data_IF_509641508932
#
_entry.id   IF_509641508932
#
_cell.length_a   1.000
_cell.length_b   1.000
_cell.length_c   1.000
_cell.angle_alpha   90.00
_cell.angle_beta   90.00
_cell.angle_gamma   90.00
#
_symmetry.space_group_name_H-M   'P 1'
#
loop_
_entity.id
_entity.type
_entity.pdbx_description
1 polymer ?
#
# COMPACT_ATOMS: atom_id res chain seq x y z
N UNK A 1 2.94 -0.27 16.16
CA UNK A 1 1.44 -0.17 15.93
C UNK A 1 0.76 -0.86 14.90
N UNK A 2 1.56 -1.47 14.08
CA UNK A 2 0.66 -2.51 13.02
C UNK A 2 1.78 -4.05 12.74
N UNK A 3 1.07 -4.96 13.02
CA UNK A 3 1.62 -6.57 12.52
C UNK A 3 1.56 -6.24 10.80
N UNK A 4 2.56 -6.96 10.51
CA UNK A 4 2.78 -7.43 8.86
C UNK A 4 2.69 -8.78 8.35
N UNK A 5 1.79 -8.81 6.71
CA UNK A 5 1.94 -10.52 6.78
C UNK A 5 3.50 -10.66 6.47
N UNK A 6 3.26 -12.15 6.03
CA UNK A 6 4.65 -13.03 6.19
C UNK A 6 5.38 -12.18 4.74
N UNK A 7 4.77 -11.15 3.44
CA UNK A 7 5.35 -10.95 2.42
C UNK A 7 5.91 -9.73 3.29
N UNK A 8 5.30 -9.02 4.35
CA UNK A 8 5.62 -7.79 4.73
C UNK A 8 5.19 -6.59 4.16
N UNK A 9 3.82 -7.21 3.17
CA UNK A 9 3.49 -5.83 1.84
C UNK A 9 2.16 -5.04 3.09
N UNK A 10 1.40 -5.67 3.65
CA UNK A 10 0.23 -5.68 4.08
C UNK A 10 0.45 -4.94 5.58
N UNK A 11 0.26 -4.38 6.07
CA UNK A 11 -0.34 -3.57 7.59
C UNK A 11 -1.76 -4.16 7.96
N UNK A 12 -1.50 -4.75 9.16
CA UNK A 12 -2.81 -4.91 10.37
C UNK A 12 -2.43 -4.77 11.26
N UNK A 13 -3.59 -4.27 12.11
CA UNK A 13 -3.77 -4.30 13.30
C UNK A 13 -3.58 -5.76 13.97
N UNK A 14 -2.51 -5.86 15.09
CA UNK A 14 -2.03 -6.80 16.19
C UNK A 14 -3.38 -6.56 17.52
N UNK A 15 -2.85 -8.18 17.09
CA UNK A 15 -3.93 -8.90 18.49
C UNK A 15 -3.94 -8.48 19.74
N UNK A 16 -2.23 -8.08 19.93
CA UNK A 16 -1.76 -7.39 21.13
C UNK A 16 -1.07 -5.99 20.88
N UNK A 17 -2.00 -4.41 20.86
CA UNK A 17 -1.64 -3.67 20.67
C UNK A 17 -0.30 -3.43 21.63
N UNK A 18 0.84 -2.68 20.82
CA UNK A 18 2.17 -2.25 21.48
C UNK A 18 2.32 -1.13 22.00
N UNK A 19 0.46 -0.26 21.32
CA UNK A 19 0.91 0.78 21.63
C UNK A 19 -0.63 1.33 22.35
N UNK A 20 -0.45 2.69 22.87
CA UNK A 20 -1.76 3.27 23.46
C UNK A 20 -3.13 3.19 22.56
N UNK A 21 -4.52 3.14 22.80
CA UNK A 21 -5.42 3.19 21.63
C UNK A 21 -5.19 5.19 20.99
N UNK A 22 -5.04 5.60 22.05
CA UNK A 22 -4.69 7.26 21.51
C UNK A 22 -4.16 7.50 20.62
N UNK A 23 -2.89 6.52 20.16
CA UNK A 23 -2.24 6.19 18.76
C UNK A 23 -2.66 6.16 18.12
N UNK A 24 -3.97 4.88 18.29
CA UNK A 24 -4.43 4.42 17.05
C UNK A 24 -5.76 5.33 16.22
N UNK A 25 -6.03 6.35 17.58
CA UNK A 25 -7.07 7.40 17.20
C UNK A 25 -6.52 8.73 16.45
N UNK A 26 -5.14 8.70 16.36
CA UNK A 26 -4.84 10.29 16.43
C UNK A 26 -4.40 9.23 14.91
N UNK A 27 -3.62 8.14 14.40
CA UNK A 27 -3.40 7.72 13.08
C UNK A 27 -4.48 7.67 12.56
N UNK A 28 -5.82 7.10 12.80
CA UNK A 28 -7.29 7.71 12.53
C UNK A 28 -7.60 9.20 11.63
N UNK A 29 -7.10 10.24 12.62
CA UNK A 29 -7.61 11.11 11.84
C UNK A 29 -6.80 11.84 11.01
N UNK A 30 -5.16 11.54 10.76
CA UNK A 30 -3.99 11.58 9.72
C UNK A 30 -4.36 10.88 8.84
N UNK A 31 -5.12 9.77 8.65
CA UNK A 31 -5.29 8.84 7.48
C UNK A 31 -7.21 10.07 6.82
N UNK A 32 -7.77 10.16 8.14
CA UNK A 32 -8.91 11.28 7.85
C UNK A 32 -8.39 12.43 6.78
N UNK A 33 -7.36 13.48 7.09
CA UNK A 33 -7.08 14.15 6.96
C UNK A 33 -6.15 14.04 5.61
N UNK A 34 -5.38 12.66 5.33
CA UNK A 34 -4.89 12.62 3.68
C UNK A 34 -6.27 12.08 2.93
N UNK A 35 -7.28 11.38 3.28
CA UNK A 35 -8.34 11.63 2.56
C UNK A 35 -8.93 13.22 2.16
N UNK A 36 -9.06 13.91 2.75
CA UNK A 36 -9.71 15.49 2.45
C UNK A 36 -9.07 15.92 1.96
N UNK A 37 -7.23 15.74 1.54
CA UNK A 37 -6.37 16.76 1.28
C UNK A 37 -5.81 16.02 -0.09
N UNK A 38 -6.32 14.74 -0.14
CA UNK A 38 -5.93 13.73 -1.31
C UNK A 38 -4.28 13.29 -1.44
N UNK A 39 -3.90 13.40 -0.12
CA UNK A 39 -2.99 12.67 -0.20
C UNK A 39 -2.87 11.50 0.11
N UNK A 40 -2.10 10.95 -0.60
CA UNK A 40 -1.86 8.90 -0.12
C UNK A 40 -1.16 8.85 0.97
N UNK A 41 -1.70 7.79 1.75
CA UNK A 41 -1.17 6.87 2.84
C UNK A 41 -0.11 6.08 2.58
N UNK A 42 1.02 6.46 3.14
CA UNK A 42 2.11 5.65 2.62
C UNK A 42 2.70 4.06 3.47
N UNK A 43 0.92 3.68 3.68
CA UNK A 43 1.18 1.88 4.41
C UNK A 43 0.27 1.67 3.90
N UNK A 44 0.35 0.06 3.58
CA UNK A 44 -0.99 -0.61 2.54
C UNK A 44 -1.55 -1.61 3.52
N UNK A 45 -2.53 -1.08 3.36
CA UNK A 45 -3.52 -1.84 3.90
C UNK A 45 -4.53 -3.15 3.41
N UNK A 46 -4.78 -4.23 3.31
CA UNK A 46 -5.79 -5.29 2.93
C UNK A 46 -7.28 -4.33 2.61
N UNK A 47 -8.21 -4.66 1.76
CA UNK A 47 -9.09 -4.27 1.58
C UNK A 47 -10.07 -4.55 2.11
N UNK A 48 -9.85 -5.85 3.45
CA UNK A 48 -10.89 -6.10 4.37
C UNK A 48 -10.49 -4.62 5.07
N UNK A 49 -9.44 -3.70 5.42
CA UNK A 49 -10.20 -2.70 6.00
C UNK A 49 -10.58 -1.72 5.65
N UNK A 50 -10.92 -1.20 4.36
CA UNK A 50 -11.86 -0.75 3.86
C UNK A 50 -13.50 -1.06 3.56
N UNK A 51 -13.47 -2.13 3.57
CA UNK A 51 -14.93 -3.17 3.67
C UNK A 51 -15.28 -2.88 5.52
N UNK A 52 -14.02 -2.87 6.41
CA UNK A 52 -14.82 -2.43 7.87
C UNK A 52 -15.48 -1.25 8.16
N UNK A 53 -15.19 -0.45 7.46
CA UNK A 53 -14.80 1.22 7.61
C UNK A 53 -16.44 1.50 6.56
N UNK A 54 -16.77 0.86 5.73
CA UNK A 54 -18.09 0.51 4.72
C UNK A 54 -18.94 -0.24 5.91
N UNK A 55 -18.60 -0.74 6.37
CA UNK A 55 -19.61 -1.51 7.49
C UNK A 55 -20.02 -3.45 6.39
N UNK A 56 -19.10 -3.47 5.68
CA UNK A 56 -19.01 -4.61 4.96
C UNK A 56 -18.12 -5.80 5.71
N UNK A 57 -18.77 -6.95 5.50
CA UNK A 57 -18.51 -8.17 6.51
C UNK A 57 -17.00 -8.41 5.78
N UNK A 58 -16.04 -8.68 6.62
CA UNK A 58 -14.92 -9.76 5.95
C UNK A 58 -15.37 -11.17 5.22
N UNK A 59 -14.81 -11.49 4.26
CA UNK A 59 -15.03 -12.54 3.45
C UNK A 59 -13.78 -13.89 4.04
N UNK A 60 -13.91 -14.99 3.33
CA UNK A 60 -12.70 -15.61 3.34
C UNK A 60 -11.64 -15.21 2.03
N UNK A 61 -12.23 -14.46 1.06
CA UNK A 61 -11.27 -14.15 -0.15
C UNK A 61 -10.30 -12.54 0.44
N UNK A 62 -10.73 -12.07 1.91
CA UNK A 62 -10.05 -10.94 2.55
C UNK A 62 -8.26 -11.71 3.00
N UNK A 63 -8.94 -12.50 4.19
CA UNK A 63 -7.94 -13.64 4.21
C UNK A 63 -7.08 -14.24 3.27
N UNK A 64 -7.17 -14.60 2.36
CA UNK A 64 -6.65 -14.86 1.16
C UNK A 64 -5.77 -13.76 0.59
N UNK A 65 -6.07 -12.48 0.66
CA UNK A 65 -5.49 -11.38 -0.07
C UNK A 65 -4.05 -11.18 1.34
N UNK A 66 -4.59 -11.10 2.75
CA UNK A 66 -3.77 -10.61 3.70
C UNK A 66 -2.53 -11.88 4.36
N UNK A 67 -3.68 -13.64 3.87
CA UNK A 67 -2.40 -14.43 4.38
C UNK A 67 -3.00 -15.70 3.32
N UNK A 68 -2.17 -15.53 2.38
CA UNK A 68 -2.49 -16.73 1.04
C UNK A 68 -2.91 -18.17 2.13
N UNK A 69 -1.27 -18.11 2.43
CA UNK A 69 -1.41 -19.87 3.12
C UNK A 69 -2.63 -20.08 3.99
N UNK A 70 -2.73 -19.40 4.98
CA UNK A 70 -3.92 -19.60 5.87
C UNK A 70 -5.35 -19.56 4.87
N UNK A 71 -5.79 -18.61 4.05
CA UNK A 71 -6.79 -18.70 3.10
C UNK A 71 -7.10 -19.54 2.13
N UNK A 72 -5.91 -19.94 1.44
CA UNK A 72 -6.13 -21.50 0.76
C UNK A 72 -6.36 -22.46 1.43
N UNK A 73 -5.85 -22.65 2.84
CA UNK A 73 -6.17 -24.13 3.80
C UNK A 73 -7.74 -23.86 4.15
N UNK A 74 -7.85 -22.71 4.59
CA UNK A 74 -9.79 -22.37 4.96
C UNK A 74 -10.53 -23.06 3.45
N UNK A 75 -9.99 -22.38 2.03
CA UNK A 75 -10.71 -22.87 1.11
C UNK A 75 -10.66 -24.60 1.15
N UNK A 76 -9.28 -25.08 0.68
CA UNK A 76 -9.40 -26.58 0.73
C UNK A 76 -10.14 -27.04 2.23
N UNK A 77 -10.18 -26.90 3.37
CA UNK A 77 -11.63 -27.48 4.17
C UNK A 77 -12.44 -27.48 3.79
N UNK A 78 -12.71 -26.04 2.84
CA UNK A 78 -14.35 -26.02 2.34
C UNK A 78 -14.81 -26.68 1.46
N UNK A 79 -13.63 -26.90 0.51
CA UNK A 79 -13.66 -28.10 -0.77
C UNK A 79 -13.59 -29.44 -0.70
N UNK A 80 -12.99 -29.61 0.62
CA UNK A 80 -12.87 -31.40 1.14
C UNK A 80 -13.92 -31.94 1.30
N UNK A 81 -13.56 -33.38 0.80
CA UNK A 81 -14.76 -34.42 0.86
C UNK A 81 -14.93 -34.74 2.42
N UNK A 82 -16.51 -34.65 2.55
CA UNK A 82 -16.62 -35.02 4.14
C UNK A 82 -15.84 -35.87 5.16
N UNK A 83 -15.58 -37.11 4.56
CA UNK A 83 -14.81 -38.36 4.84
C UNK A 83 -13.56 -37.69 5.11
N UNK A 84 -12.82 -36.61 4.72
CA UNK A 84 -11.82 -36.80 4.68
C UNK A 84 -11.26 -35.84 5.52
N UNK A 85 -12.52 -34.46 6.18
CA UNK A 85 -12.27 -33.42 7.05
C UNK A 85 -12.40 -33.68 8.42
N UNK A 86 -12.79 -35.04 9.07
CA UNK A 86 -12.91 -35.78 10.42
C UNK A 86 -11.03 -36.72 10.07
N UNK A 87 -10.54 -36.73 9.61
CA UNK A 87 -9.14 -37.14 9.39
C UNK A 87 -8.66 -36.07 9.40
N UNK A 88 -8.34 -34.74 9.67
CA UNK A 88 -7.34 -33.62 9.59
C UNK A 88 -7.41 -32.81 10.86
N UNK A 89 -8.16 -33.52 12.04
CA UNK A 89 -7.95 -33.36 13.58
C UNK A 89 -7.76 -31.72 14.00
N UNK A 90 -8.55 -30.85 13.22
CA UNK A 90 -9.18 -29.12 13.41
C UNK A 90 -10.08 -29.04 14.48
N UNK A 91 -9.71 -28.53 15.34
CA UNK A 91 -10.23 -27.30 16.36
C UNK A 91 -11.16 -26.00 16.28
N UNK A 92 -11.44 -25.54 16.57
CA UNK A 92 -12.00 -24.33 16.68
C UNK A 92 -11.30 -24.07 18.05
N UNK A 93 -10.09 -24.19 18.06
CA UNK A 93 -8.70 -23.30 19.25
C UNK A 93 -7.93 -23.20 18.15
N UNK A 94 -7.36 -21.73 17.17
CA UNK A 94 -6.80 -21.68 16.53
C UNK A 94 -5.46 -20.48 16.83
N UNK A 95 -4.27 -21.00 15.83
CA UNK A 95 -3.30 -19.78 16.12
C UNK A 95 -3.51 -18.73 15.30
N UNK A 96 -3.82 -17.39 16.08
CA UNK A 96 -4.03 -16.12 15.37
C UNK A 96 -2.79 -14.95 15.62
N UNK A 97 -2.06 -14.20 14.47
CA UNK A 97 -1.29 -12.75 15.56
C UNK A 97 -0.18 -13.37 16.64
N UNK A 98 0.14 -14.78 16.76
CA UNK A 98 1.02 -15.01 17.63
C UNK A 98 0.35 -15.66 18.84
N UNK A 99 -0.81 -15.55 19.01
CA UNK A 99 -1.96 -15.89 20.24
C UNK A 99 -2.51 -17.22 19.86
N UNK A 100 -3.01 -18.19 20.53
CA UNK A 100 -3.91 -19.16 20.28
C UNK A 100 -5.13 -18.60 20.88
N UNK A 101 -6.41 -18.97 19.83
CA UNK A 101 -7.40 -17.98 19.98
C UNK A 101 -8.54 -19.29 20.59
N UNK A 102 -9.75 -19.66 21.27
CA UNK A 102 -10.87 -20.49 20.93
C UNK A 102 -12.18 -19.84 20.19
N UNK A 103 -12.49 -20.21 18.86
CA UNK A 103 -13.52 -19.19 18.16
C UNK A 103 -14.98 -19.27 18.71
N UNK A 104 -15.20 -20.96 19.51
CA UNK A 104 -16.30 -21.26 19.97
C UNK A 104 -16.28 -21.07 21.51
N UNK A 105 -16.76 -19.51 22.30
CA UNK A 105 -16.33 -20.46 23.60
C UNK A 105 -17.58 -20.63 24.23
N UNK A 106 -18.21 -21.30 23.76
CA UNK A 106 -19.61 -22.53 24.63
C UNK A 106 -18.77 -23.32 24.46
N UNK A 107 -18.21 -24.07 23.68
CA UNK A 107 -17.43 -25.50 23.42
C UNK A 107 -16.37 -25.19 23.23
N UNK A 108 -14.90 -25.39 24.48
CA UNK A 108 -13.50 -25.33 24.00
C UNK A 108 -13.46 -26.60 23.41
N UNK A 109 -12.26 -26.26 22.51
CA UNK A 109 -11.85 -27.77 21.83
C UNK A 109 -12.67 -28.56 20.72
N UNK A 110 -13.81 -27.61 20.40
CA UNK A 110 -14.88 -28.04 19.38
C UNK A 110 -14.32 -28.24 18.13
N UNK A 111 -14.40 -29.76 17.97
CA UNK A 111 -13.65 -30.93 16.42
C UNK A 111 -14.70 -29.94 15.20
N UNK A 112 -13.71 -29.44 14.32
CA UNK A 112 -14.13 -29.53 12.84
C UNK A 112 -14.16 -30.46 12.54
N UNK A 113 -15.95 -30.69 11.59
CA UNK A 113 -16.33 -31.60 11.01
C UNK A 113 -17.14 -31.26 9.64
N UNK A 114 -17.37 -31.61 8.97
CA UNK A 114 -17.72 -31.88 7.66
C UNK A 114 -19.22 -30.83 7.87
N UNK A 115 -20.41 -30.83 8.73
CA UNK A 115 -21.39 -30.16 8.89
C UNK A 115 -20.89 -28.66 9.42
N UNK A 116 -19.71 -28.06 10.39
CA UNK A 116 -19.71 -27.42 11.11
C UNK A 116 -18.53 -26.76 10.49
N UNK A 117 -17.70 -27.13 9.36
CA UNK A 117 -16.76 -26.34 8.58
C UNK A 117 -16.49 -25.04 7.83
N UNK A 118 -17.92 -24.43 7.72
CA UNK A 118 -18.41 -23.44 7.13
C UNK A 118 -18.40 -22.23 8.20
N UNK A 119 -19.34 -23.18 9.37
CA UNK A 119 -19.03 -22.09 10.79
C UNK A 119 -17.77 -21.63 11.09
N UNK A 120 -16.45 -22.83 11.11
CA UNK A 120 -15.50 -22.31 11.56
C UNK A 120 -14.14 -21.54 10.60
N UNK A 121 -14.62 -21.43 9.27
CA UNK A 121 -14.13 -20.52 8.57
C UNK A 121 -14.49 -19.15 9.03
N UNK A 122 -16.05 -18.95 8.90
CA UNK A 122 -16.73 -17.90 9.40
C UNK A 122 -16.28 -16.94 10.60
N UNK A 123 -16.25 -18.11 11.43
CA UNK A 123 -15.55 -17.53 12.94
C UNK A 123 -14.15 -17.33 12.68
N UNK A 124 -13.42 -18.04 12.24
CA UNK A 124 -11.66 -17.84 12.47
C UNK A 124 -11.72 -16.03 11.08
N UNK A 125 -12.34 -15.95 10.19
CA UNK A 125 -12.26 -14.58 9.74
C UNK A 125 -13.00 -13.49 10.33
N UNK A 126 -14.02 -13.97 11.25
CA UNK A 126 -14.47 -13.22 12.11
C UNK A 126 -13.64 -12.72 13.30
N UNK A 127 -12.94 -13.57 13.78
CA UNK A 127 -11.72 -13.34 15.04
C UNK A 127 -10.99 -12.68 14.08
N UNK A 128 -10.40 -12.58 13.09
CA UNK A 128 -9.13 -12.53 12.71
C UNK A 128 -9.27 -10.82 12.53
N UNK A 129 -10.37 -10.81 11.78
CA UNK A 129 -10.41 -9.13 11.39
C UNK A 129 -11.07 -8.29 11.88
N UNK A 130 -12.27 -8.97 13.11
CA UNK A 130 -13.10 -8.16 13.87
C UNK A 130 -12.57 -8.21 15.67
N UNK A 131 -13.14 -9.47 16.02
CA UNK A 131 -12.84 -9.51 17.56
C UNK A 131 -11.47 -9.01 18.17
N UNK A 132 -10.26 -9.43 17.15
CA UNK A 132 -9.35 -9.64 17.98
C UNK A 132 -8.52 -8.43 17.58
N UNK A 133 -9.03 -7.68 16.97
CA UNK A 133 -8.84 -5.95 16.89
C UNK A 133 -9.55 -4.75 17.13
N UNK A 134 -10.55 -5.29 17.99
CA UNK A 134 -11.32 -4.32 17.79
C UNK A 134 -11.37 -3.28 18.62
N UNK A 135 -10.49 -3.28 19.68
CA UNK A 135 -10.04 -2.33 20.12
C UNK A 135 -9.52 -0.91 19.59
N UNK A 136 -8.09 -1.59 18.60
CA UNK A 136 -7.33 -0.92 17.69
C UNK A 136 -8.19 -0.34 17.02
N UNK A 137 -8.97 -0.84 16.11
CA UNK A 137 -9.81 -0.18 15.03
C UNK A 137 -10.55 0.59 15.11
N UNK A 138 -11.51 0.33 16.04
CA UNK A 138 -12.31 1.06 16.53
C UNK A 138 -11.38 2.27 17.23
N UNK A 139 -10.42 2.51 17.67
CA UNK A 139 -10.11 4.31 17.78
C UNK A 139 -9.40 4.59 16.50
N UNK A 140 -8.90 3.67 15.95
CA UNK A 140 -8.22 4.07 14.30
C UNK A 140 -9.53 4.74 14.16
N UNK A 141 -10.42 4.07 13.72
CA UNK A 141 -12.52 4.50 12.80
C UNK A 141 -12.70 5.52 13.46
N UNK A 142 -12.61 5.88 14.69
CA UNK A 142 -13.14 7.04 15.54
C UNK A 142 -12.65 8.34 15.02
N UNK A 143 -11.02 8.42 15.01
CA UNK A 143 -10.34 8.81 14.77
C UNK A 143 -10.18 9.23 12.90
N UNK A 144 -10.44 8.34 12.02
CA UNK A 144 -10.68 8.52 10.67
C UNK A 144 -12.25 9.97 10.60
N UNK A 145 -13.23 8.80 11.04
CA UNK A 145 -14.39 9.68 10.84
C UNK A 145 -14.78 11.41 11.65
N UNK A 146 -13.61 11.68 12.59
CA UNK A 146 -13.63 12.83 13.20
C UNK A 146 -13.52 13.87 12.26
N UNK A 147 -12.72 13.25 11.19
CA UNK A 147 -12.00 14.22 10.05
C UNK A 147 -13.26 14.29 9.14
N UNK A 148 -13.73 13.52 8.47
CA UNK A 148 -14.15 12.34 6.75
C UNK A 148 -15.82 12.29 7.50
N UNK A 149 -16.65 13.04 6.42
CA UNK A 149 -18.19 12.62 6.71
C UNK A 149 -18.48 11.59 6.51
N UNK A 150 -18.80 10.60 7.59
CA UNK A 150 -19.63 9.26 7.14
C UNK A 150 -20.32 8.77 5.87
N UNK A 151 -21.18 10.13 5.80
CA UNK A 151 -21.83 9.87 4.66
C UNK A 151 -21.27 9.75 3.12
N UNK A 152 -20.15 10.74 3.15
CA UNK A 152 -19.02 10.82 2.27
C UNK A 152 -18.40 9.50 1.93
N UNK A 153 -18.17 8.72 2.77
CA UNK A 153 -17.35 7.95 3.31
C UNK A 153 -18.26 6.20 2.29
N UNK A 154 -19.43 6.57 2.45
CA UNK A 154 -20.45 5.18 2.71
C UNK A 154 -20.44 5.24 1.34
N UNK A 155 -20.74 6.12 0.48
CA UNK A 155 -20.46 6.41 -1.30
C UNK A 155 -19.90 5.33 -1.71
N UNK A 156 -18.35 5.00 -1.39
CA UNK A 156 -17.58 4.67 -2.05
C UNK A 156 -17.69 2.65 -2.39
N UNK A 157 -17.39 2.23 -3.25
CA UNK A 157 -16.97 0.85 -3.20
C UNK A 157 -15.37 1.07 -2.17
N UNK A 158 -15.52 -0.47 -1.43
CA UNK A 158 -13.91 -0.63 -0.76
C UNK A 158 -12.71 -0.57 -1.57
N UNK A 159 -12.68 -0.80 -3.02
CA UNK A 159 -11.55 -0.60 -3.60
C UNK A 159 -11.48 0.63 -4.20
N UNK A 160 -12.48 1.40 -4.71
CA UNK A 160 -12.48 2.87 -4.68
C UNK A 160 -11.88 3.68 -3.56
N UNK A 161 -11.92 3.24 -2.41
CA UNK A 161 -11.81 3.76 -1.11
C UNK A 161 -10.31 3.88 -0.63
N UNK A 162 -10.13 2.42 -1.22
CA UNK A 162 -8.74 1.63 -1.21
C UNK A 162 -7.90 2.71 -2.10
N UNK A 163 -8.09 2.82 -3.78
CA UNK A 163 -7.05 3.78 -4.33
C UNK A 163 -7.66 5.18 -4.01
N UNK A 164 -8.17 5.37 -3.62
CA UNK A 164 -8.35 6.90 -2.81
C UNK A 164 -7.09 7.57 -1.72
N UNK A 165 -7.06 6.43 -0.46
CA UNK A 165 -6.21 6.49 0.52
C UNK A 165 -5.05 5.67 0.39
N UNK A 166 -4.58 5.07 -0.71
CA UNK A 166 -3.53 4.21 -0.43
C UNK A 166 -2.65 3.90 -1.77
N UNK A 167 -3.74 4.56 -3.27
CA UNK A 167 -3.32 4.78 -4.64
C UNK A 167 -3.26 3.19 -4.60
N UNK A 168 -2.92 3.48 -6.52
CA UNK A 168 -2.83 2.07 -7.23
C UNK A 168 -1.62 2.44 -7.95
N UNK A 169 -1.06 1.01 -8.47
CA UNK A 169 0.14 0.95 -9.34
C UNK A 169 -0.55 1.00 -11.02
N UNK A 170 -1.13 2.11 -11.14
CA UNK A 170 -1.70 1.94 -12.59
C UNK A 170 -1.03 3.66 -13.32
N UNK A 171 0.54 3.31 -14.27
CA UNK A 171 1.48 3.50 -14.59
C UNK A 171 1.00 4.20 -16.51
N UNK A 172 0.82 5.36 -16.59
CA UNK A 172 0.42 5.84 -17.83
C UNK A 172 2.11 7.09 -17.43
N UNK A 173 3.08 6.34 -18.95
CA UNK A 173 4.45 7.03 -18.92
C UNK A 173 4.46 8.33 -19.46
N UNK A 174 3.38 8.07 -20.44
CA UNK A 174 3.25 8.93 -21.79
C UNK A 174 3.05 10.27 -20.79
N UNK A 175 1.38 10.33 -20.29
CA UNK A 175 0.74 11.14 -19.61
C UNK A 175 2.04 11.28 -18.37
N UNK A 176 2.77 11.06 -17.88
CA UNK A 176 3.80 11.39 -16.78
C UNK A 176 5.09 12.40 -17.43
N UNK A 177 4.72 12.05 -18.39
CA UNK A 177 5.91 12.85 -19.30
C UNK A 177 5.12 13.76 -20.33
N UNK A 178 4.54 13.82 -20.92
CA UNK A 178 3.18 15.30 -21.28
C UNK A 178 3.25 16.23 -19.88
N UNK A 179 2.76 15.41 -18.88
CA UNK A 179 2.62 16.56 -17.52
C UNK A 179 3.69 17.05 -16.74
N UNK A 180 4.78 17.13 -17.04
CA UNK A 180 6.21 17.17 -16.24
C UNK A 180 6.44 18.73 -16.75
N UNK A 181 6.50 19.60 -15.85
CA UNK A 181 6.96 21.37 -16.28
C UNK A 181 8.63 21.04 -16.18
N UNK A 182 8.91 21.94 -17.06
CA UNK A 182 10.77 22.53 -16.43
C UNK A 182 10.61 24.11 -16.22
N UNK A 183 11.76 24.22 -15.16
CA UNK A 183 11.94 25.24 -14.59
C UNK A 183 13.31 25.91 -14.95
N UNK A 184 13.89 26.95 -14.84
CA UNK A 184 14.40 27.96 -15.65
C UNK A 184 14.93 27.67 -16.98
N UNK A 185 16.10 27.08 -16.80
CA UNK A 185 16.94 27.01 -17.97
C UNK A 185 16.82 25.26 -19.28
N UNK A 186 15.42 24.55 -18.05
CA UNK A 186 15.20 23.77 -18.94
C UNK A 186 14.02 23.67 -19.85
N UNK A 187 13.72 23.43 -20.67
CA UNK A 187 12.32 23.22 -21.32
C UNK A 187 12.34 22.25 -22.57
N UNK A 188 11.36 21.73 -22.72
CA UNK A 188 11.23 20.43 -23.53
C UNK A 188 12.05 19.61 -24.46
N UNK A 189 12.55 21.22 -25.13
CA UNK A 189 13.72 20.91 -26.38
C UNK A 189 15.05 21.13 -25.96
N UNK A 190 15.13 21.35 -24.50
CA UNK A 190 17.02 21.49 -24.23
C UNK A 190 17.32 19.88 -24.19
N UNK A 191 18.45 19.94 -25.10
CA UNK A 191 19.42 18.58 -25.04
C UNK A 191 19.35 17.48 -24.19
N UNK A 192 19.68 17.73 -22.64
CA UNK A 192 19.55 17.38 -21.56
C UNK A 192 18.36 16.67 -21.19
N UNK A 193 17.13 17.29 -21.27
CA UNK A 193 15.70 17.10 -21.11
C UNK A 193 15.28 16.07 -22.18
N UNK A 194 15.38 15.88 -23.29
CA UNK A 194 15.60 14.88 -24.86
C UNK A 194 16.46 14.03 -24.53
N UNK A 195 17.67 13.49 -23.83
CA UNK A 195 18.41 12.50 -23.55
C UNK A 195 17.93 12.11 -22.34
N UNK A 196 16.90 12.84 -21.35
CA UNK A 196 16.60 12.64 -20.40
C UNK A 196 15.25 11.45 -20.25
N UNK A 197 14.34 12.04 -21.27
CA UNK A 197 13.61 10.92 -22.14
C UNK A 197 13.98 9.80 -22.71
N UNK A 198 15.18 9.90 -23.39
CA UNK A 198 15.47 8.83 -24.07
C UNK A 198 16.07 7.56 -22.57
N UNK A 199 17.06 8.22 -22.25
CA UNK A 199 17.36 7.25 -20.74
C UNK A 199 16.30 6.63 -19.94
N UNK A 200 15.00 7.36 -19.90
CA UNK A 200 13.68 6.74 -18.98
C UNK A 200 13.20 5.68 -20.07
N UNK A 201 12.63 6.18 -21.30
CA UNK A 201 12.39 5.18 -22.04
C UNK A 201 13.18 3.55 -21.68
N UNK A 202 14.46 3.60 -21.82
CA UNK A 202 15.35 2.55 -22.16
C UNK A 202 15.26 2.08 -20.04
N UNK A 203 14.79 2.71 -19.35
CA UNK A 203 14.63 2.28 -18.03
C UNK A 203 13.60 0.82 -17.94
N UNK A 204 13.62 0.07 -16.91
CA UNK A 204 13.04 -1.51 -16.81
C UNK A 204 11.76 -0.32 -16.23
N UNK A 205 10.60 -1.47 -15.99
CA UNK A 205 9.53 -0.88 -15.11
C UNK A 205 9.24 -0.66 -13.57
N UNK A 206 10.46 -1.18 -12.93
CA UNK A 206 11.19 -1.38 -11.69
C UNK A 206 11.59 0.05 -11.65
N UNK A 207 12.44 0.32 -12.45
CA UNK A 207 13.29 1.36 -12.25
C UNK A 207 12.93 2.88 -12.73
N UNK A 208 11.64 2.41 -13.21
CA UNK A 208 11.00 3.53 -13.48
C UNK A 208 9.92 3.75 -12.21
N UNK A 209 9.32 3.16 -11.51
CA UNK A 209 8.55 3.16 -10.30
C UNK A 209 9.65 3.47 -9.35
N UNK A 210 10.83 2.92 -9.58
CA UNK A 210 11.85 3.95 -8.40
C UNK A 210 12.17 5.34 -8.74
N UNK A 211 12.37 5.69 -10.49
CA UNK A 211 11.96 7.23 -10.12
C UNK A 211 11.14 7.69 -9.82
N UNK A 212 9.77 7.71 -10.23
CA UNK A 212 8.29 8.24 -9.64
C UNK A 212 8.51 8.09 -7.48
N UNK A 213 9.30 7.01 -7.23
CA UNK A 213 9.79 6.93 -6.15
C UNK A 213 10.33 7.96 -5.08
N UNK A 214 11.95 7.88 -6.39
CA UNK A 214 12.45 9.29 -6.43
C UNK A 214 11.98 10.50 -5.97
N UNK A 215 11.38 10.96 -7.12
CA UNK A 215 10.52 12.39 -7.31
C UNK A 215 9.55 12.76 -6.35
N UNK A 216 8.84 12.07 -6.00
CA UNK A 216 7.56 11.91 -5.66
C UNK A 216 7.54 11.57 -3.85
N UNK A 217 7.75 10.44 -3.48
CA UNK A 217 8.18 9.96 -2.50
C UNK A 217 7.07 8.81 -2.69
N UNK A 218 6.52 8.26 -3.32
CA UNK A 218 5.08 7.24 -3.42
C UNK A 218 5.83 6.54 -5.18
N UNK A 219 5.52 4.93 -4.75
CA UNK A 219 5.66 4.50 -6.37
C UNK A 219 4.41 4.34 -6.77
N UNK A 220 3.25 4.70 -6.15
CA UNK A 220 1.82 4.79 -5.93
C UNK A 220 1.11 6.15 -6.53
N UNK A 221 0.15 5.77 -7.16
CA UNK A 221 -0.72 7.21 -7.75
C UNK A 221 -1.91 7.06 -7.17
N UNK A 222 -2.54 8.68 -7.43
CA UNK A 222 -3.60 8.40 -6.92
C UNK A 222 -4.85 7.91 -7.74
N UNK A 223 -6.00 7.73 -7.21
CA UNK A 223 -6.98 7.34 -8.26
C UNK A 223 -7.03 7.72 -9.88
N UNK A 224 -6.85 9.30 -9.90
CA UNK A 224 -6.69 9.85 -10.63
C UNK A 224 -5.52 9.44 -11.56
N UNK A 225 -4.90 8.91 -11.16
CA UNK A 225 -3.63 8.02 -11.97
C UNK A 225 -2.20 9.03 -12.07
N UNK A 226 -1.47 8.80 -13.05
CA UNK A 226 -0.77 9.81 -13.52
C UNK A 226 -0.88 11.16 -13.94
N UNK A 227 -2.21 11.48 -14.28
CA UNK A 227 -2.90 13.33 -14.82
C UNK A 227 -2.67 13.45 -13.08
N UNK A 228 -2.68 13.23 -11.98
CA UNK A 228 -2.53 13.77 -11.01
C UNK A 228 -0.88 13.74 -10.37
N UNK A 229 0.09 13.71 -11.13
CA UNK A 229 1.43 13.39 -10.84
C UNK A 229 2.34 14.77 -12.20
N UNK A 230 2.39 15.78 -11.53
CA UNK A 230 3.03 16.83 -12.30
C UNK A 230 4.40 16.65 -11.34
N UNK A 231 5.33 16.57 -12.25
CA UNK A 231 6.96 16.38 -11.79
C UNK A 231 7.14 17.76 -12.56
N UNK A 232 7.85 18.44 -11.68
CA UNK A 232 9.12 19.63 -12.29
C UNK A 232 10.47 19.55 -12.45
N UNK A 233 11.15 20.06 -13.55
CA UNK A 233 12.45 19.57 -13.59
C UNK A 233 13.36 20.90 -13.84
N UNK A 234 14.58 21.02 -12.84
CA UNK A 234 15.30 22.23 -12.90
C UNK A 234 16.65 21.86 -12.99
N UNK A 235 17.05 22.29 -13.31
CA UNK A 235 18.89 22.80 -13.28
C UNK A 235 19.51 22.46 -11.64
N UNK A 236 20.11 21.19 -11.79
CA UNK A 236 20.86 21.35 -10.04
C UNK A 236 22.19 22.89 -10.00
N UNK A 237 21.80 23.37 -9.27
CA UNK A 237 22.67 24.98 -9.36
C UNK A 237 24.20 24.30 -8.58
N UNK A 238 24.69 24.92 -9.22
CA UNK A 238 26.36 24.86 -8.77
C UNK A 238 27.45 22.93 -9.41
N UNK A 239 26.23 22.87 -10.21
CA UNK A 239 26.44 21.21 -10.17
C UNK A 239 27.52 21.08 -11.34
N UNK A 240 28.09 19.70 -11.20
CA UNK A 240 28.95 19.44 -12.73
C UNK A 240 28.64 18.12 -12.71
N UNK A 241 29.19 17.57 -14.09
CA UNK A 241 28.91 16.21 -14.19
C UNK A 241 28.95 14.48 -13.57
N UNK A 242 29.85 15.14 -12.41
CA UNK A 242 29.97 13.71 -11.49
C UNK A 242 28.77 13.67 -10.72
N UNK A 243 28.08 14.77 -10.47
CA UNK A 243 27.08 14.72 -9.76
C UNK A 243 25.81 14.34 -10.12
N UNK A 244 24.64 13.76 -9.09
CA UNK A 244 23.57 12.71 -8.95
C UNK A 244 22.68 13.68 -8.89
N UNK A 245 21.13 13.35 -10.07
CA UNK A 245 20.32 14.07 -9.48
C UNK A 245 19.66 14.12 -8.04
N UNK A 246 18.98 14.97 -8.14
CA UNK A 246 18.63 15.31 -6.37
C UNK A 246 16.96 15.58 -6.89
N UNK A 247 16.38 15.33 -5.49
CA UNK A 247 14.88 15.37 -5.52
C UNK A 247 14.60 16.17 -4.28
N UNK A 248 13.25 16.87 -4.28
CA UNK A 248 12.65 17.50 -3.23
C UNK A 248 11.29 16.66 -3.52
N UNK A 249 10.86 15.89 -2.71
CA UNK A 249 9.71 14.82 -2.75
C UNK A 249 8.36 15.94 -2.46
N UNK A 250 8.72 16.28 -1.44
CA UNK A 250 7.38 16.90 -1.22
C UNK A 250 7.03 18.18 -2.38
N UNK A 251 7.95 19.05 -2.81
CA UNK A 251 7.58 19.74 -4.39
C UNK A 251 7.61 18.87 -5.52
N UNK A 252 7.82 17.73 -5.49
CA UNK A 252 8.00 16.89 -7.22
C UNK A 252 8.59 17.17 -7.85
N UNK A 253 9.87 18.06 -7.54
CA UNK A 253 11.33 18.56 -8.02
C UNK A 253 12.17 17.67 -8.07
N UNK A 254 12.32 17.38 -9.47
CA UNK A 254 14.23 16.73 -9.74
C UNK A 254 14.61 17.71 -10.18
N UNK A 255 15.81 17.80 -9.41
CA UNK A 255 17.17 18.51 -9.79
C UNK A 255 18.03 17.90 -10.60
N UNK A 256 18.39 18.20 -12.32
CA UNK A 256 19.01 17.31 -12.96
C UNK A 256 20.46 18.17 -13.35
N UNK A 257 21.25 17.34 -13.23
CA UNK A 257 23.02 18.00 -13.60
C UNK A 257 22.60 18.40 -14.97
N UNK A 258 23.64 19.47 -15.60
CA UNK A 258 23.62 19.29 -16.91
C UNK A 258 24.71 18.53 -17.59
N UNK A 259 24.36 17.24 -18.17
CA UNK A 259 25.35 16.43 -18.57
C UNK A 259 26.34 16.99 -20.23
N UNK A 260 26.75 17.16 -20.53
CA UNK A 260 27.71 17.37 -21.80
C UNK A 260 28.51 16.88 -22.38
N UNK A 261 29.25 16.07 -21.68
CA UNK A 261 30.44 15.25 -21.76
C UNK A 261 29.91 14.08 -23.06
N UNK A 262 30.14 13.69 -24.14
CA UNK A 262 29.84 12.59 -25.20
C UNK A 262 30.41 11.24 -24.39
N UNK A 263 29.56 9.60 -24.44
CA UNK A 263 28.29 10.26 -24.74
C UNK A 263 27.29 10.48 -23.69
N UNK A 264 26.21 11.05 -23.48
CA UNK A 264 25.57 12.15 -22.26
C UNK A 264 24.97 10.86 -21.76
N UNK A 265 23.93 11.00 -22.87
CA UNK A 265 22.91 9.30 -22.13
C UNK A 265 23.51 8.38 -21.38
N UNK A 266 24.90 8.28 -21.47
CA UNK A 266 25.14 6.64 -20.30
C UNK A 266 25.70 7.41 -19.46
N UNK A 267 26.09 8.69 -19.25
CA UNK A 267 26.71 9.36 -18.24
C UNK A 267 25.08 9.87 -17.33
N UNK A 268 24.31 10.43 -17.85
CA UNK A 268 22.80 10.68 -17.15
C UNK A 268 22.33 9.48 -17.03
N UNK A 269 22.00 7.93 -17.84
CA UNK A 269 21.80 6.83 -17.10
C UNK A 269 22.75 6.15 -16.04
N UNK A 270 24.04 6.19 -15.70
CA UNK A 270 24.72 6.12 -14.97
C UNK A 270 24.22 6.32 -13.50
N UNK A 271 23.79 7.83 -13.60
CA UNK A 271 23.89 8.93 -12.52
C UNK A 271 22.80 9.11 -12.16
N UNK A 272 21.48 8.59 -12.94
CA UNK A 272 20.45 8.56 -12.83
C UNK A 272 19.85 6.98 -11.84
N UNK A 273 20.42 5.89 -11.75
CA UNK A 273 20.41 4.99 -11.97
C UNK A 273 21.42 4.73 -10.34
N UNK A 274 22.16 5.52 -10.18
CA UNK A 274 22.78 5.61 -8.95
C UNK A 274 21.94 6.34 -8.33
N UNK A 275 21.45 7.89 -8.87
CA UNK A 275 20.06 8.47 -7.86
C UNK A 275 18.71 7.53 -6.95
N UNK A 276 18.52 6.76 -7.98
CA UNK A 276 17.30 5.89 -7.78
C UNK A 276 17.51 4.63 -7.06
N UNK A 277 18.74 3.88 -6.73
CA UNK A 277 19.14 2.85 -6.14
C UNK A 277 19.53 2.93 -4.70
N UNK A 278 20.29 4.41 -4.69
CA UNK A 278 20.47 4.60 -3.12
C UNK A 278 19.45 5.40 -2.25
N UNK A 279 18.39 5.81 -2.74
CA UNK A 279 17.27 6.00 -1.99
C UNK A 279 16.83 4.49 -1.10
N UNK A 280 17.32 4.63 0.07
CA UNK A 280 16.89 3.95 0.84
C UNK A 280 15.35 4.48 1.31
N UNK A 281 14.10 3.99 1.14
CA UNK A 281 12.70 4.59 1.36
C UNK A 281 13.02 4.65 3.25
N UNK A 282 12.53 5.71 3.23
CA UNK A 282 12.38 5.71 5.12
C UNK A 282 11.77 4.56 5.55
#
# INVERSE_FOLDING_TARGET
>A
MFMFNESNTLAWFPVRPKVEEKTYFLFGVLCGLALYHHNLVHLRFPLVLFKKLLKIKPSLDDMKEFDPVMGESWQFLLDCPPDEVKTMDITFTVPWGGETAELDPKETGKVVTASNRKEFVDAYVNYAFNKSVEGAFEAFKKGFFKVCDIDVVEFFQPEELQAVMVGQENYDWEVFKKNTVYEGDYHDRHPNIVTFWEVFENLTAEEKKKLLLFVTGSYRVSFLGMESVQMKVAVLPDSTEIHKPESLTCHRLLLLPVYQRYPAESTMHTRLLQAINHNRGF
#
